data_IF_121768995556
#
_entry.id   IF_121768995556
#
_cell.length_a   1.000
_cell.length_b   1.000
_cell.length_c   1.000
_cell.angle_alpha   90.00
_cell.angle_beta   90.00
_cell.angle_gamma   90.00
#
_symmetry.space_group_name_H-M   'P 1'
#
loop_
_entity.id
_entity.type
_entity.pdbx_description
1 polymer ?
#
# COMPACT_ATOMS: atom_id res chain seq x y z
N UNK A 1 -9.57 -14.88 -4.37
CA UNK A 1 -9.80 -14.92 -5.68
C UNK A 1 -9.57 -13.83 -6.38
N UNK A 2 -8.96 -13.06 -7.48
CA UNK A 2 -8.25 -12.21 -8.06
C UNK A 2 -9.55 -11.42 -8.61
N UNK A 3 -10.49 -11.79 -9.15
CA UNK A 3 -11.90 -11.03 -9.75
C UNK A 3 -12.33 -10.47 -8.02
N UNK A 4 -12.37 -10.40 -7.47
CA UNK A 4 -13.08 -9.84 -6.25
C UNK A 4 -12.14 -8.83 -5.76
N UNK A 5 -11.00 -8.88 -5.99
CA UNK A 5 -10.02 -7.41 -5.44
C UNK A 5 -9.80 -6.34 -6.11
N UNK A 6 -10.44 -6.39 -7.64
CA UNK A 6 -10.44 -5.09 -8.10
C UNK A 6 -11.95 -4.56 -8.23
N UNK A 7 -12.72 -5.59 -7.83
CA UNK A 7 -13.92 -5.25 -7.50
C UNK A 7 -14.41 -4.20 -6.58
N UNK A 8 -13.56 -4.90 -5.27
CA UNK A 8 -13.60 -4.00 -4.20
C UNK A 8 -13.24 -2.52 -4.19
N UNK A 9 -12.06 -2.57 -5.08
CA UNK A 9 -11.00 -1.35 -5.64
C UNK A 9 -12.33 -0.72 -6.09
N UNK A 10 -13.00 -1.03 -7.11
CA UNK A 10 -14.22 -0.45 -8.05
C UNK A 10 -14.91 0.11 -7.10
N UNK A 11 -15.75 -0.55 -6.20
CA UNK A 11 -16.80 0.03 -5.64
C UNK A 11 -16.34 1.09 -4.65
N UNK A 12 -14.92 0.70 -4.05
CA UNK A 12 -14.67 1.91 -3.10
C UNK A 12 -14.02 2.74 -3.40
N UNK A 13 -13.42 3.13 -4.62
CA UNK A 13 -13.47 4.39 -5.31
C UNK A 13 -14.55 5.17 -5.32
N UNK A 14 -15.81 4.77 -5.15
CA UNK A 14 -17.26 5.61 -5.40
C UNK A 14 -16.80 6.41 -4.22
N UNK A 15 -16.48 6.30 -3.28
CA UNK A 15 -16.54 6.81 -1.90
C UNK A 15 -15.61 8.31 -2.02
N UNK A 16 -15.27 8.37 -3.53
CA UNK A 16 -13.72 9.87 -3.57
C UNK A 16 -14.79 10.33 -4.08
N UNK A 17 -15.79 10.41 -4.72
CA UNK A 17 -16.76 11.74 -5.72
C UNK A 17 -17.06 12.34 -4.57
N UNK A 18 -17.25 12.30 -3.13
CA UNK A 18 -17.29 13.33 -2.16
C UNK A 18 -16.60 13.90 -1.32
N UNK A 19 -15.22 13.13 -1.89
CA UNK A 19 -13.89 13.60 -1.46
C UNK A 19 -13.01 14.28 -1.84
N UNK A 20 -12.39 13.91 -3.16
CA UNK A 20 -11.94 14.10 -4.66
C UNK A 20 -12.24 13.39 -5.31
N UNK A 21 -12.86 14.31 -6.19
CA UNK A 21 -13.42 13.76 -7.69
C UNK A 21 -12.38 12.97 -8.78
N UNK A 22 -11.31 13.60 -8.82
CA UNK A 22 -9.80 13.48 -9.52
C UNK A 22 -8.89 12.11 -8.93
N UNK A 23 -9.15 11.80 -7.93
CA UNK A 23 -8.76 10.32 -7.50
C UNK A 23 -9.29 9.36 -7.71
N UNK A 24 -10.91 9.10 -8.15
CA UNK A 24 -11.28 8.25 -8.71
C UNK A 24 -10.17 7.50 -10.15
N UNK A 25 -10.13 8.09 -10.75
CA UNK A 25 -9.22 7.12 -12.23
C UNK A 25 -7.61 6.70 -11.03
N UNK A 26 -6.88 7.32 -10.58
CA UNK A 26 -6.10 7.22 -10.19
C UNK A 26 -6.45 5.68 -8.87
N UNK A 27 -7.23 5.72 -8.31
CA UNK A 27 -7.62 4.37 -7.54
C UNK A 27 -7.86 3.02 -8.33
N UNK A 28 -8.99 3.61 -9.61
CA UNK A 28 -8.81 2.42 -10.22
C UNK A 28 -7.85 1.80 -10.88
N UNK A 29 -6.75 2.92 -11.43
CA UNK A 29 -5.41 2.16 -12.08
C UNK A 29 -4.68 1.43 -10.65
N UNK A 30 -4.74 2.34 -9.55
CA UNK A 30 -3.89 1.41 -8.69
C UNK A 30 -4.30 0.44 -7.91
N UNK A 31 -5.51 0.06 -7.77
CA UNK A 31 -6.49 -1.34 -7.64
C UNK A 31 -5.92 -2.23 -8.63
N UNK A 32 -6.11 -1.83 -10.35
CA UNK A 32 -5.54 -2.89 -11.22
C UNK A 32 -3.92 -3.08 -11.02
N UNK A 33 -3.27 -2.36 -10.66
CA UNK A 33 -1.76 -3.02 -10.23
C UNK A 33 -1.75 -3.61 -9.37
N UNK A 34 -2.96 -3.40 -8.14
CA UNK A 34 -2.54 -3.91 -6.90
C UNK A 34 -3.16 -5.25 -7.14
N UNK A 35 -3.93 -5.60 -8.25
CA UNK A 35 -4.46 -7.39 -8.12
C UNK A 35 -3.35 -7.71 -9.09
N UNK A 36 -2.47 -6.98 -10.12
CA UNK A 36 -1.28 -8.15 -10.47
C UNK A 36 -0.15 -8.30 -9.58
N UNK A 37 -0.11 -7.05 -9.12
CA UNK A 37 1.27 -7.40 -7.78
C UNK A 37 0.34 -8.83 -6.91
N UNK A 38 -0.61 -8.93 -6.66
CA UNK A 38 -1.09 -9.51 -5.83
C UNK A 38 -1.17 -11.18 -6.35
N UNK A 39 -1.54 -11.32 -7.45
CA UNK A 39 -1.02 -12.28 -8.45
C UNK A 39 0.52 -12.58 -8.61
N UNK A 40 1.34 -11.87 -8.81
CA UNK A 40 3.03 -11.71 -8.34
C UNK A 40 3.08 -12.18 -7.43
N UNK A 41 3.01 -11.86 -6.08
CA UNK A 41 2.88 -12.17 -4.64
C UNK A 41 2.38 -14.14 -4.43
N UNK A 42 1.48 -14.26 -4.75
CA UNK A 42 1.06 -15.71 -4.75
C UNK A 42 2.08 -16.67 -5.53
N UNK A 43 2.76 -16.12 -6.56
CA UNK A 43 3.56 -17.31 -7.69
C UNK A 43 5.19 -17.18 -6.75
N UNK A 44 5.45 -15.99 -6.16
CA UNK A 44 6.73 -15.32 -5.67
C UNK A 44 6.67 -16.09 -4.16
N UNK A 45 5.89 -16.31 -3.31
CA UNK A 45 5.50 -17.32 -2.25
C UNK A 45 5.66 -19.05 -2.46
N UNK A 46 5.44 -19.26 -3.68
CA UNK A 46 5.64 -20.87 -4.63
C UNK A 46 7.01 -20.82 -4.72
N UNK A 47 7.60 -19.97 -5.81
CA UNK A 47 9.33 -19.92 -5.54
C UNK A 47 10.07 -20.05 -4.21
N UNK A 48 9.65 -19.25 -3.51
CA UNK A 48 10.49 -18.71 -2.11
C UNK A 48 10.56 -20.44 -1.62
N UNK A 49 9.26 -21.34 -1.67
CA UNK A 49 9.26 -22.81 -1.37
C UNK A 49 10.47 -23.94 -1.64
N UNK A 50 10.74 -23.55 -3.19
CA UNK A 50 11.72 -24.23 -4.39
C UNK A 50 12.65 -23.61 -4.56
N UNK A 51 13.73 -24.60 -3.56
CA UNK A 51 15.38 -24.06 -3.83
C UNK A 51 16.19 -23.97 -5.19
N UNK A 52 15.35 -25.29 -6.08
CA UNK A 52 16.11 -25.25 -7.27
C UNK A 52 15.60 -24.43 -8.28
N UNK A 53 14.76 -23.74 -8.63
CA UNK A 53 14.04 -22.60 -9.34
C UNK A 53 14.71 -21.47 -9.35
N UNK A 54 15.93 -21.46 -9.77
CA UNK A 54 16.84 -20.30 -10.14
C UNK A 54 17.36 -19.99 -11.73
N UNK A 55 16.42 -19.71 -12.20
CA UNK A 55 16.46 -18.88 -13.32
C UNK A 55 16.76 -17.57 -13.93
N UNK A 56 17.33 -16.83 -14.66
CA UNK A 56 17.69 -15.35 -14.66
C UNK A 56 16.79 -14.42 -14.76
N UNK A 57 15.77 -15.33 -15.97
CA UNK A 57 14.31 -14.32 -16.03
C UNK A 57 13.31 -14.69 -14.61
N UNK A 58 13.25 -15.46 -13.55
CA UNK A 58 12.91 -15.50 -12.24
C UNK A 58 13.36 -14.59 -11.53
N UNK A 59 14.58 -14.10 -11.54
CA UNK A 59 15.52 -12.78 -10.61
C UNK A 59 14.62 -11.60 -11.54
N UNK A 60 14.73 -11.55 -12.76
CA UNK A 60 14.07 -10.75 -13.57
C UNK A 60 13.11 -10.66 -13.13
N UNK A 61 11.84 -10.99 -13.54
CA UNK A 61 10.01 -11.09 -12.62
C UNK A 61 10.30 -10.88 -11.05
N UNK A 62 11.15 -10.92 -10.43
CA UNK A 62 10.81 -10.97 -8.98
C UNK A 62 11.55 -9.46 -8.90
N UNK A 63 12.63 -8.88 -9.35
CA UNK A 63 12.75 -7.46 -9.90
C UNK A 63 11.81 -6.58 -9.91
N UNK A 64 11.04 -6.86 -11.29
CA UNK A 64 10.29 -6.28 -11.60
C UNK A 64 8.90 -6.22 -10.82
N UNK A 65 8.08 -7.33 -10.26
CA UNK A 65 7.64 -6.89 -8.98
C UNK A 65 8.12 -6.06 -7.66
N UNK A 66 9.42 -6.13 -7.66
CA UNK A 66 9.31 -5.13 -6.28
C UNK A 66 9.75 -3.53 -6.58
N UNK A 67 10.05 -3.43 -8.28
CA UNK A 67 9.66 -2.23 -8.47
C UNK A 67 8.98 -1.98 -8.84
N UNK A 68 7.67 -2.41 -9.21
CA UNK A 68 6.38 -1.81 -9.42
C UNK A 68 5.59 -2.07 -8.16
N UNK A 69 5.77 -2.76 -6.91
CA UNK A 69 5.60 -2.71 -5.44
C UNK A 69 6.31 -1.48 -5.22
N UNK A 70 7.21 -0.87 -5.08
CA UNK A 70 8.01 0.63 -4.21
C UNK A 70 6.72 1.35 -5.35
N UNK A 71 6.92 1.48 -6.66
CA UNK A 71 5.98 2.49 -7.36
C UNK A 71 4.76 2.95 -6.77
N UNK A 72 3.82 1.36 -6.62
CA UNK A 72 2.67 1.33 -6.02
C UNK A 72 2.79 2.13 -4.85
N UNK A 73 3.36 1.79 -4.10
CA UNK A 73 3.47 2.03 -2.57
C UNK A 73 3.18 3.75 -2.43
N UNK A 74 4.41 3.85 -3.40
CA UNK A 74 4.92 6.11 -3.57
C UNK A 74 3.23 6.63 -4.22
N UNK A 75 2.95 5.91 -5.07
CA UNK A 75 1.33 6.35 -5.86
C UNK A 75 0.00 6.41 -4.35
N UNK A 76 0.08 5.03 -3.87
CA UNK A 76 -0.93 5.04 -2.88
C UNK A 76 -1.03 6.27 -1.78
N UNK A 77 0.40 6.58 -1.25
CA UNK A 77 0.68 7.17 -0.53
C UNK A 77 0.10 8.65 -0.57
N UNK A 78 0.59 9.29 -1.83
CA UNK A 78 0.55 10.18 -2.15
C UNK A 78 -1.67 10.23 -2.97
N UNK A 79 -2.20 9.05 -2.88
CA UNK A 79 -3.78 9.54 -2.83
C UNK A 79 -3.91 9.53 -1.41
N UNK A 80 -3.43 8.64 -0.57
CA UNK A 80 -3.79 8.92 1.21
C UNK A 80 -3.27 10.47 1.67
N UNK A 81 -2.18 10.77 1.27
CA UNK A 81 -2.02 12.21 1.92
C UNK A 81 -3.00 13.29 1.34
N UNK A 82 -3.64 12.91 -0.07
CA UNK A 82 -4.17 14.25 -0.85
C UNK A 82 -5.42 14.00 0.06
N UNK A 83 -6.22 12.84 0.48
CA UNK A 83 -7.66 12.28 0.97
C UNK A 83 -7.72 13.07 2.32
N UNK A 84 -6.18 12.65 3.39
CA UNK A 84 -6.04 13.63 4.28
C UNK A 84 -5.51 15.52 4.40
N UNK A 85 -5.47 15.64 3.15
CA UNK A 85 -5.39 17.17 2.96
C UNK A 85 -7.14 17.34 2.70
N UNK A 86 -7.88 16.91 2.16
CA UNK A 86 -9.30 17.35 1.73
C UNK A 86 -10.00 16.74 2.78
N UNK A 87 -9.66 16.15 4.05
CA UNK A 87 -10.23 16.18 5.39
C UNK A 87 -10.09 16.74 6.63
N UNK A 88 -8.99 17.69 6.25
CA UNK A 88 -8.33 18.60 6.93
C UNK A 88 -9.29 19.89 6.21
N UNK A 89 -9.72 20.36 5.39
CA UNK A 89 -10.20 21.35 4.46
C UNK A 89 -11.84 21.34 4.92
N UNK A 90 -12.34 19.90 5.06
CA UNK A 90 -13.85 19.75 5.72
C UNK A 90 -13.83 20.45 6.79
N UNK A 91 -12.56 20.69 7.77
CA UNK A 91 -13.17 21.01 9.31
C UNK A 91 -14.20 20.03 10.12
N UNK A 92 -14.80 20.05 11.32
CA UNK A 92 -15.26 19.56 11.90
C UNK A 92 -16.45 18.60 11.98
N UNK A 93 -16.56 18.78 10.50
CA UNK A 93 -17.55 17.82 9.59
C UNK A 93 -16.81 16.58 8.88
N UNK A 94 -15.69 16.74 9.38
CA UNK A 94 -14.82 15.53 8.70
C UNK A 94 -13.72 14.87 9.87
N UNK A 95 -13.86 15.08 11.13
CA UNK A 95 -12.78 14.79 12.36
C UNK A 95 -12.59 13.42 12.10
N UNK A 96 -13.81 12.76 12.51
CA UNK A 96 -13.09 10.76 12.27
C UNK A 96 -12.67 10.24 11.09
N UNK A 97 -13.13 10.94 9.94
CA UNK A 97 -12.48 10.64 8.53
C UNK A 97 -10.95 11.19 9.05
N UNK A 98 -10.84 12.54 8.71
CA UNK A 98 -9.11 12.84 9.52
C UNK A 98 -8.27 12.07 9.76
N UNK A 99 -9.40 11.49 11.11
CA UNK A 99 -8.35 10.75 11.95
C UNK A 99 -8.06 9.81 11.54
N UNK A 100 -8.78 9.11 10.92
CA UNK A 100 -8.72 7.52 10.05
C UNK A 100 -7.50 7.92 8.59
N UNK A 101 -7.70 8.40 8.40
CA UNK A 101 -6.74 8.92 7.23
C UNK A 101 -5.49 9.34 7.24
N UNK A 102 -5.24 10.22 8.44
CA UNK A 102 -3.72 10.44 9.37
C UNK A 102 -3.25 9.08 9.56
N UNK A 103 -4.24 7.98 10.71
CA UNK A 103 -3.55 6.66 11.20
C UNK A 103 -2.98 5.87 10.32
N UNK A 104 -3.67 5.58 9.06
CA UNK A 104 -3.52 5.01 7.50
C UNK A 104 -1.55 5.79 6.53
N UNK A 105 -1.91 7.20 6.56
CA UNK A 105 -1.11 7.33 6.33
C UNK A 105 0.45 7.60 7.10
N UNK A 106 0.03 7.87 8.14
CA UNK A 106 1.31 7.19 9.33
C UNK A 106 1.67 5.34 9.47
N UNK A 107 1.14 4.72 8.71
CA UNK A 107 1.51 3.05 8.64
C UNK A 107 2.26 3.29 7.47
N UNK A 108 2.08 4.07 6.49
CA UNK A 108 2.54 3.90 5.37
C UNK A 108 3.63 4.80 5.26
N UNK A 109 4.04 6.13 5.77
CA UNK A 109 4.93 6.55 6.15
C UNK A 109 6.70 6.08 6.81
N UNK A 110 6.79 5.04 7.15
CA UNK A 110 7.33 3.74 7.74
C UNK A 110 8.02 3.17 6.97
N UNK A 111 7.39 3.00 5.92
CA UNK A 111 7.64 2.38 4.58
C UNK A 111 8.65 3.46 3.42
N UNK A 112 7.55 4.14 3.18
CA UNK A 112 7.62 4.98 1.94
C UNK A 112 8.77 5.99 2.30
N UNK A 113 8.60 6.40 3.45
CA UNK A 113 9.91 7.56 3.49
C UNK A 113 11.43 6.91 2.96
N UNK A 114 11.65 5.63 3.68
CA UNK A 114 13.04 5.31 3.35
C UNK A 114 12.78 4.88 1.82
N UNK A 115 11.51 4.11 1.33
CA UNK A 115 11.66 4.16 0.10
C UNK A 115 11.77 5.27 -1.18
N UNK A 116 11.71 6.67 -0.75
CA UNK A 116 11.20 7.73 -1.40
C UNK A 116 13.15 8.61 -1.07
N UNK A 117 13.21 8.35 0.23
CA UNK A 117 14.63 9.35 0.90
C UNK A 117 15.72 8.86 1.35
N UNK A 118 15.71 7.42 0.95
CA UNK A 118 16.94 6.57 1.70
C UNK A 118 17.31 7.13 3.59
N UNK A 119 16.52 7.34 3.99
CA UNK A 119 16.16 8.13 5.52
C UNK A 119 15.14 7.22 6.04
N UNK A 120 15.27 6.74 7.59
CA UNK A 120 14.04 6.51 8.51
C UNK A 120 12.92 7.46 8.78
N UNK A 121 11.31 7.38 8.63
CA UNK A 121 10.82 8.15 9.11
C UNK A 121 11.01 8.73 10.35
N UNK A 122 10.61 9.97 10.47
CA UNK A 122 10.69 11.08 11.87
C UNK A 122 10.82 10.08 13.19
N UNK A 123 9.03 9.10 12.99
CA UNK A 123 9.03 7.83 14.67
C UNK A 123 9.84 7.67 14.23
N UNK A 124 10.35 6.84 13.87
CA UNK A 124 11.25 5.39 13.28
C UNK A 124 12.38 6.05 13.22
N UNK A 125 13.36 7.14 13.26
CA UNK A 125 14.71 7.77 13.37
C UNK A 125 15.68 6.76 14.46
N UNK A 126 15.12 6.03 15.38
CA UNK A 126 15.93 5.61 16.56
C UNK A 126 16.01 4.35 16.26
N UNK A 127 15.02 3.71 15.32
CA UNK A 127 14.36 2.11 15.69
C UNK A 127 15.09 1.61 13.50
N UNK A 128 14.47 2.20 13.23
CA UNK A 128 15.03 1.97 11.82
C UNK A 128 16.08 1.92 10.77
N UNK A 129 16.13 1.30 10.04
CA UNK A 129 17.44 1.34 8.81
C UNK A 129 17.07 2.84 8.12
N UNK A 130 18.15 3.21 7.55
CA UNK A 130 18.23 3.94 6.73
C UNK A 130 17.23 3.45 5.33
N UNK A 131 18.10 2.35 4.92
CA UNK A 131 17.21 1.93 3.69
C UNK A 131 16.38 0.68 4.41
N UNK A 132 15.43 0.64 3.60
CA UNK A 132 14.16 -0.15 3.59
C UNK A 132 15.00 -1.89 2.50
N UNK A 133 15.36 -2.82 3.07
CA UNK A 133 15.52 -3.89 2.55
C UNK A 133 14.92 -4.68 1.81
N UNK A 134 14.75 -4.68 0.53
CA UNK A 134 13.65 -5.43 -0.06
C UNK A 134 13.74 -7.30 -0.39
N UNK A 135 12.25 -8.05 -0.11
CA UNK A 135 12.38 -9.45 0.00
C UNK A 135 11.34 -10.06 -0.11
N UNK A 136 11.02 -11.27 0.08
CA UNK A 136 9.72 -12.31 0.00
C UNK A 136 9.41 -12.36 0.91
N UNK A 137 8.24 -12.17 1.56
CA UNK A 137 7.83 -13.19 2.70
C UNK A 137 6.73 -13.80 2.40
N UNK A 138 7.19 -15.36 3.29
CA UNK A 138 6.36 -16.44 2.95
C UNK A 138 4.64 -16.03 3.25
N UNK A 139 4.70 -15.30 3.74
CA UNK A 139 2.83 -15.58 3.71
C UNK A 139 2.50 -14.09 2.96
N UNK A 140 3.22 -13.19 2.75
CA UNK A 140 2.60 -11.89 2.07
C UNK A 140 3.30 -11.74 0.55
N UNK A 141 4.13 -11.67 0.41
CA UNK A 141 4.77 -12.20 -1.04
C UNK A 141 6.20 -10.65 -0.84
N UNK A 142 5.93 -9.37 -1.95
CA UNK A 142 7.15 -8.84 -1.62
C UNK A 142 6.96 -7.94 -0.72
N UNK A 143 7.99 -7.63 0.39
CA UNK A 143 7.76 -6.83 1.55
C UNK A 143 8.74 -6.47 1.56
N UNK A 144 9.50 -5.02 2.80
CA UNK A 144 10.62 -4.53 2.81
C UNK A 144 11.15 -5.01 4.24
N UNK A 145 12.21 -5.42 4.97
CA UNK A 145 12.75 -4.95 6.36
C UNK A 145 13.39 -3.20 7.26
N UNK A 146 12.73 -3.12 7.28
CA UNK A 146 12.62 -1.71 8.26
C UNK A 146 13.65 -1.60 9.12
N UNK A 147 13.21 -2.65 10.14
CA UNK A 147 14.33 -2.73 11.39
C UNK A 147 14.30 -4.15 11.43
N UNK A 148 15.34 -4.88 12.44
CA UNK A 148 15.42 -6.23 12.71
C UNK A 148 14.10 -6.67 13.12
N UNK A 149 14.11 -7.51 12.06
CA UNK A 149 12.35 -8.57 12.22
C UNK A 149 11.46 -7.64 12.35
N UNK A 150 11.08 -6.44 11.62
CA UNK A 150 10.31 -5.75 11.35
C UNK A 150 9.93 -5.35 10.02
N UNK A 151 9.37 -6.39 9.64
CA UNK A 151 8.76 -6.76 7.76
C UNK A 151 7.42 -5.46 7.66
N UNK A 152 7.44 -5.04 6.73
CA UNK A 152 6.11 -4.38 6.42
C UNK A 152 5.91 -4.92 4.45
N UNK A 153 4.82 -5.81 4.24
CA UNK A 153 4.55 -6.27 3.11
C UNK A 153 3.64 -4.90 2.14
N UNK A 154 3.91 -5.00 0.95
CA UNK A 154 2.96 -4.25 0.09
C UNK A 154 1.43 -4.54 0.11
N UNK A 155 1.34 -5.82 0.45
CA UNK A 155 -0.49 -6.62 0.21
C UNK A 155 -0.85 -6.27 1.63
N UNK A 156 0.11 -5.72 2.80
CA UNK A 156 -0.52 -5.69 4.29
C UNK A 156 -1.11 -4.13 3.85
N UNK A 157 -0.07 -2.97 3.07
CA UNK A 157 -0.45 -2.02 3.50
C UNK A 157 -1.35 -1.85 2.06
N UNK A 158 -1.74 -2.29 1.39
CA UNK A 158 -2.67 -2.36 0.21
C UNK A 158 -4.13 -2.77 1.10
N UNK A 159 -4.15 -3.81 1.86
CA UNK A 159 -5.16 -4.56 2.37
C UNK A 159 -5.91 -3.24 3.25
N UNK A 160 -4.60 -2.32 3.37
CA UNK A 160 -5.03 -1.17 5.01
C UNK A 160 -5.45 0.19 4.42
N UNK A 161 -5.20 0.38 2.91
CA UNK A 161 -6.07 0.75 2.20
C UNK A 161 -6.73 1.13 1.56
N UNK A 162 -7.21 -0.34 1.19
CA UNK A 162 -8.56 -0.78 0.39
C UNK A 162 -9.83 -1.03 1.79
N UNK A 163 -9.05 -1.37 2.90
CA UNK A 163 -10.23 -1.39 3.83
C UNK A 163 -10.66 -0.21 4.56
N UNK A 164 -9.94 0.80 3.76
CA UNK A 164 -10.10 2.21 4.32
C UNK A 164 -10.98 2.92 3.56
N UNK A 165 -11.11 2.61 2.17
CA UNK A 165 -11.40 3.42 1.27
C UNK A 165 -13.30 2.80 1.27
N UNK A 166 -13.63 1.13 2.09
CA UNK A 166 -14.68 0.51 2.13
C UNK A 166 -15.38 1.07 3.51
N UNK A 167 -14.77 1.19 3.92
CA UNK A 167 -15.25 1.91 5.29
C UNK A 167 -15.48 3.15 5.25
N UNK A 168 -14.67 3.83 4.12
CA UNK A 168 -15.55 5.45 3.75
C UNK A 168 -16.74 4.88 2.62
N UNK A 169 -16.88 4.44 2.26
CA UNK A 169 -17.77 3.69 0.71
C UNK A 169 -19.19 3.29 1.79
N UNK A 170 -18.85 2.62 2.88
CA UNK A 170 -20.06 1.73 3.47
C UNK A 170 -20.84 3.05 4.85
N UNK A 171 -20.07 3.94 4.98
CA UNK A 171 -20.25 5.02 5.84
C UNK A 171 -19.78 4.84 7.47
N UNK A 172 -19.12 3.73 7.23
CA UNK A 172 -18.70 3.65 8.67
C UNK A 172 -17.88 3.85 9.52
N UNK A 173 -17.06 5.44 8.63
CA UNK A 173 -16.44 6.65 9.24
C UNK A 173 -17.24 7.66 9.27
N UNK A 174 -17.94 7.49 9.96
CA UNK A 174 -19.04 8.11 10.59
C UNK A 174 -18.41 9.21 11.41
N UNK A 175 -18.59 11.11 11.38
CA UNK A 175 -17.98 12.14 12.14
C UNK A 175 -19.18 11.96 12.92
#
# INVERSE_FOLDING_TARGET
>A
MPYMRVWRWKLASASLQQVEPNLVITILILGKIDQDLYVSDQRHRELGKNPQAGKLDELAEVGGSIGLSHLWILGAYEAIRTIDQRFREFGAAAENRKKASVDLKHSYERLRIPLAKLEPSSRHKATDYAFAHPGIDDERGIAWEVAKGVVISRSQLSDEFLEFLERLHNGTITN
#
